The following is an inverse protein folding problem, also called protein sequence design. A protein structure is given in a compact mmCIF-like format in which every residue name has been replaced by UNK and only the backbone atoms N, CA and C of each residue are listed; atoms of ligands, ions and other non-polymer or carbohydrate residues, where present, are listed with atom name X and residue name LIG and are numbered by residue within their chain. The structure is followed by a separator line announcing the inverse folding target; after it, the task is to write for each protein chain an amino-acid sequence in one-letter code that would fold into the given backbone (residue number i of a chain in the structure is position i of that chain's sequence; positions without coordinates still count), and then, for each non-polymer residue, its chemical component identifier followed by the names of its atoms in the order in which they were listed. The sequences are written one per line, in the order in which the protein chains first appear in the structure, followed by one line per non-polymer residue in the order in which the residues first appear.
data_IF_850809662038
#
_entry.id   IF_850809662038
#
_cell.length_a   1.000
_cell.length_b   1.000
_cell.length_c   1.000
_cell.angle_alpha   90.00
_cell.angle_beta   90.00
_cell.angle_gamma   90.00
#
_symmetry.space_group_name_H-M   'P 1'
#
loop_
_entity.id
_entity.type
_entity.pdbx_description
1 polymer ?
#
# COMPACT_ATOMS: atom_id res chain seq x y z
N UNK A 1 -6.93 -14.33 -2.95
CA UNK A 1 -7.02 -15.46 -2.94
C UNK A 1 -9.08 -16.23 -2.63
N UNK A 2 -9.49 -15.06 -3.44
CA UNK A 2 -11.59 -15.17 -4.14
C UNK A 2 -11.76 -16.24 -4.77
N UNK A 3 -10.83 -17.34 -5.03
CA UNK A 3 -11.25 -18.48 -5.88
C UNK A 3 -11.39 -19.80 -5.12
N UNK A 4 -11.65 -19.72 -3.78
CA UNK A 4 -12.15 -21.10 -3.38
C UNK A 4 -13.56 -21.28 -2.80
N UNK A 5 -14.75 -20.75 -3.19
CA UNK A 5 -15.79 -21.34 -3.19
C UNK A 5 -17.15 -20.28 -3.52
N UNK A 6 -16.60 -20.61 -4.84
CA UNK A 6 -18.11 -20.80 -6.19
C UNK A 6 -18.75 -21.97 -6.35
N UNK A 7 -19.50 -22.66 -5.55
CA UNK A 7 -20.34 -23.80 -5.99
C UNK A 7 -20.61 -25.05 -5.77
N UNK A 8 -19.64 -25.68 -4.80
CA UNK A 8 -19.62 -27.13 -4.54
C UNK A 8 -20.21 -28.29 -3.64
N UNK A 9 -20.82 -26.98 -2.81
CA UNK A 9 -21.16 -27.45 -1.19
C UNK A 9 -22.68 -27.04 -0.75
N UNK A 10 -23.58 -26.70 -1.73
CA UNK A 10 -24.76 -26.89 -1.63
C UNK A 10 -25.14 -28.11 -1.60
N UNK A 11 -25.93 -28.89 -0.32
CA UNK A 11 -26.06 -29.96 0.02
C UNK A 11 -27.85 -29.81 0.15
N UNK A 12 -28.32 -29.86 -0.94
CA UNK A 12 -29.64 -30.13 -0.70
C UNK A 12 -30.13 -31.55 -0.34
N UNK A 13 -31.08 -31.74 0.20
CA UNK A 13 -31.71 -33.35 0.47
C UNK A 13 -32.16 -34.05 -0.16
N UNK A 14 -31.79 -35.57 -0.55
CA UNK A 14 -31.91 -36.54 -1.30
C UNK A 14 -33.90 -36.93 -1.39
N UNK A 15 -34.39 -37.29 -2.41
CA UNK A 15 -35.97 -37.58 -2.61
C UNK A 15 -36.13 -38.33 -4.43
N UNK A 16 -35.46 -39.47 -4.13
CA UNK A 16 -36.33 -40.61 -4.90
C UNK A 16 -37.13 -40.25 -5.89
N UNK A 17 -36.89 -40.96 -7.20
CA UNK A 17 -37.66 -42.23 -8.17
C UNK A 17 -37.55 -42.33 -9.35
N UNK A 18 -37.27 -43.54 -9.62
CA UNK A 18 -37.24 -44.11 -11.34
C UNK A 18 -37.55 -43.66 -12.62
N UNK A 19 -37.02 -44.21 -14.00
CA UNK A 19 -36.64 -45.23 -14.51
C UNK A 19 -36.09 -44.96 -15.83
N UNK A 20 -35.27 -45.91 -16.40
CA UNK A 20 -35.19 -46.61 -17.72
C UNK A 20 -35.29 -46.16 -19.26
N UNK A 21 -34.50 -46.14 -20.04
CA UNK A 21 -34.47 -46.09 -21.47
C UNK A 21 -33.62 -45.05 -22.01
N UNK A 22 -32.79 -45.62 -23.44
CA UNK A 22 -31.24 -44.62 -24.47
C UNK A 22 -31.78 -43.85 -25.42
N UNK A 23 -30.30 -43.58 -25.54
CA UNK A 23 -30.08 -42.76 -27.07
C UNK A 23 -30.47 -41.48 -27.26
N UNK A 24 -29.66 -40.28 -27.24
CA UNK A 24 -29.82 -39.77 -28.29
C UNK A 24 -28.41 -38.80 -28.26
N UNK A 25 -27.57 -38.75 -28.98
CA UNK A 25 -26.46 -37.63 -29.06
C UNK A 25 -26.64 -36.62 -29.58
N UNK A 26 -26.19 -35.11 -28.68
CA UNK A 26 -26.20 -33.93 -29.05
C UNK A 26 -24.94 -33.11 -27.92
N UNK A 27 -24.21 -32.45 -28.13
CA UNK A 27 -23.47 -31.65 -27.05
C UNK A 27 -23.52 -30.50 -26.90
N UNK A 28 -23.24 -30.26 -25.34
CA UNK A 28 -23.04 -28.87 -25.45
C UNK A 28 -21.93 -29.45 -23.88
N UNK A 29 -20.74 -28.45 -24.05
CA UNK A 29 -19.72 -28.46 -23.38
C UNK A 29 -20.07 -27.77 -22.46
N UNK A 30 -20.38 -28.69 -21.21
CA UNK A 30 -20.81 -27.20 -19.38
C UNK A 30 -19.33 -27.52 -19.23
N UNK A 31 -19.08 -26.58 -19.80
CA UNK A 31 -17.30 -26.10 -18.52
C UNK A 31 -17.81 -25.84 -17.49
N UNK A 32 -17.85 -27.18 -16.88
CA UNK A 32 -17.65 -27.30 -15.18
C UNK A 32 -16.32 -27.29 -15.11
N UNK A 33 -16.28 -26.28 -14.16
CA UNK A 33 -14.45 -25.81 -13.44
C UNK A 33 -13.76 -27.40 -12.99
N UNK A 34 -12.39 -27.93 -13.79
CA UNK A 34 -12.18 -29.44 -13.11
C UNK A 34 -11.81 -28.61 -12.29
N UNK A 35 -12.03 -29.26 -11.01
CA UNK A 35 -10.90 -29.34 -9.93
C UNK A 35 -9.45 -29.55 -9.61
N UNK A 36 -8.84 -30.21 -11.16
CA UNK A 36 -7.54 -30.50 -11.54
C UNK A 36 -6.92 -28.86 -11.77
N UNK A 37 -7.39 -27.86 -12.38
CA UNK A 37 -7.12 -26.65 -12.64
C UNK A 37 -6.31 -25.70 -11.68
N UNK A 38 -7.68 -25.91 -10.36
CA UNK A 38 -7.92 -25.05 -9.27
C UNK A 38 -5.96 -25.60 -8.48
N UNK A 39 -5.89 -27.13 -8.19
CA UNK A 39 -5.13 -27.55 -7.35
C UNK A 39 -3.49 -27.31 -8.01
N UNK A 40 -3.11 -27.33 -9.49
CA UNK A 40 -2.23 -27.05 -10.37
C UNK A 40 -1.92 -25.16 -10.04
N UNK A 41 -2.44 -24.37 -10.06
CA UNK A 41 -2.20 -23.18 -9.14
C UNK A 41 -2.10 -23.21 -8.28
N UNK A 42 -2.22 -23.68 -7.04
CA UNK A 42 -1.87 -24.00 -5.47
C UNK A 42 -0.56 -24.08 -5.63
N UNK A 43 0.08 -25.55 -6.60
CA UNK A 43 1.07 -26.59 -6.59
C UNK A 43 2.31 -25.33 -7.32
N UNK A 44 1.43 -24.44 -8.44
CA UNK A 44 2.63 -23.54 -9.02
C UNK A 44 3.12 -22.10 -8.39
N UNK A 45 2.31 -21.59 -7.23
CA UNK A 45 2.52 -21.24 -6.15
C UNK A 45 3.78 -21.37 -5.41
N UNK A 46 3.04 -22.86 -4.70
CA UNK A 46 4.03 -23.24 -3.94
C UNK A 46 5.56 -23.91 -4.13
N UNK A 47 5.64 -23.71 -5.84
CA UNK A 47 7.02 -23.91 -5.90
C UNK A 47 7.74 -22.82 -6.64
N UNK A 48 7.12 -21.53 -6.21
CA UNK A 48 7.78 -20.23 -6.49
C UNK A 48 8.25 -19.40 -5.27
N UNK A 49 7.34 -20.78 -3.58
CA UNK A 49 8.04 -19.86 -2.70
C UNK A 49 9.32 -20.11 -2.59
N UNK A 50 10.47 -20.55 -2.76
CA UNK A 50 11.63 -20.05 -2.79
C UNK A 50 12.20 -18.76 -3.19
N UNK A 51 11.33 -18.38 -4.23
CA UNK A 51 11.78 -17.33 -4.75
C UNK A 51 10.79 -15.62 -4.17
N UNK A 52 9.39 -16.16 -3.48
CA UNK A 52 8.54 -14.95 -3.52
C UNK A 52 8.97 -14.92 -1.42
N UNK A 53 9.38 -15.54 -1.07
CA UNK A 53 9.63 -15.63 0.57
C UNK A 53 11.11 -14.36 0.80
N UNK A 54 12.25 -15.00 0.53
CA UNK A 54 13.09 -13.71 0.13
C UNK A 54 12.53 -12.30 -0.01
N UNK A 55 11.84 -12.12 -1.09
CA UNK A 55 11.63 -10.60 -2.01
C UNK A 55 10.80 -9.70 -0.74
N UNK A 56 9.60 -10.65 -0.25
CA UNK A 56 8.74 -10.49 0.91
C UNK A 56 9.54 -10.07 2.35
N UNK A 57 10.47 -10.71 2.43
CA UNK A 57 11.46 -10.65 3.80
C UNK A 57 12.40 -9.12 3.55
N UNK A 58 12.97 -9.09 2.05
CA UNK A 58 13.44 -8.14 1.90
C UNK A 58 12.60 -7.08 1.84
N UNK A 59 11.74 -6.84 1.33
CA UNK A 59 10.47 -5.51 1.58
C UNK A 59 10.09 -5.53 2.87
N UNK A 60 10.12 -6.36 3.55
CA UNK A 60 9.77 -5.77 5.46
C UNK A 60 11.05 -5.56 6.08
N UNK A 61 12.24 -6.01 5.53
CA UNK A 61 13.33 -5.35 6.24
C UNK A 61 13.86 -4.10 5.57
N UNK A 62 13.33 -3.67 4.39
CA UNK A 62 13.96 -2.46 3.97
C UNK A 62 12.87 -1.64 4.10
N UNK A 63 11.85 -2.15 4.28
CA UNK A 63 10.42 -0.92 4.79
C UNK A 63 10.48 -0.72 6.12
N UNK A 64 10.68 -1.71 7.26
CA UNK A 64 10.96 -1.89 8.04
C UNK A 64 11.98 -0.99 8.75
N UNK A 65 13.31 -0.90 8.54
CA UNK A 65 14.70 -0.08 9.00
C UNK A 65 14.84 1.61 8.16
N UNK A 66 14.15 1.54 7.31
CA UNK A 66 13.76 2.53 6.63
C UNK A 66 12.45 4.04 7.18
N UNK A 67 11.77 3.41 7.50
CA UNK A 67 10.34 4.16 8.17
C UNK A 67 10.49 3.88 9.80
N UNK A 68 11.64 3.04 10.34
CA UNK A 68 12.00 3.19 11.65
C UNK A 68 12.82 4.39 11.70
N UNK A 69 13.61 3.99 11.03
CA UNK A 69 14.82 5.39 10.57
C UNK A 69 14.14 7.03 10.91
N UNK A 70 13.21 7.01 9.61
CA UNK A 70 12.68 8.14 9.00
C UNK A 70 11.91 9.07 10.28
N UNK A 71 11.41 7.73 10.78
CA UNK A 71 10.41 8.45 11.90
C UNK A 71 11.34 8.58 13.52
N UNK A 72 11.87 8.15 13.85
CA UNK A 72 13.33 8.40 14.93
C UNK A 72 14.19 9.31 14.42
N UNK A 73 14.33 9.76 12.79
CA UNK A 73 15.05 11.26 12.81
C UNK A 73 13.78 12.36 13.61
N UNK A 74 12.71 12.49 12.72
CA UNK A 74 11.69 13.34 12.62
C UNK A 74 11.29 13.36 14.27
N UNK A 75 11.46 12.84 15.36
CA UNK A 75 11.06 12.49 16.65
C UNK A 75 12.02 13.21 17.29
N UNK A 76 13.37 12.65 17.27
CA UNK A 76 15.04 13.53 17.72
C UNK A 76 14.84 15.07 17.52
N UNK A 77 14.65 15.34 15.99
CA UNK A 77 14.90 16.78 15.83
C UNK A 77 13.82 17.80 15.72
N UNK A 78 14.04 18.12 16.74
CA UNK A 78 12.87 19.57 17.22
C UNK A 78 13.02 20.59 15.79
N UNK A 79 14.16 20.85 15.32
CA UNK A 79 13.95 21.50 14.29
C UNK A 79 12.90 20.46 12.94
N UNK A 80 12.41 19.41 12.72
CA UNK A 80 12.19 19.25 12.20
C UNK A 80 10.27 18.75 12.29
N UNK A 81 9.84 19.30 13.05
CA UNK A 81 8.60 19.42 13.76
C UNK A 81 7.72 20.58 13.15
N UNK A 82 7.55 20.28 12.27
CA UNK A 82 6.90 21.26 11.45
C UNK A 82 5.57 20.18 11.14
N UNK A 83 4.53 20.69 9.68
CA UNK A 83 3.01 19.78 9.70
C UNK A 83 3.51 18.92 8.68
N UNK A 84 4.04 18.92 7.59
CA UNK A 84 4.73 17.99 6.38
C UNK A 84 5.72 17.09 7.22
N UNK A 85 5.98 17.09 7.85
CA UNK A 85 7.01 16.24 9.00
C UNK A 85 6.05 15.42 9.45
N UNK A 86 5.10 16.18 9.81
CA UNK A 86 4.41 15.31 10.74
C UNK A 86 3.17 14.17 10.04
N UNK A 87 3.04 14.84 9.04
CA UNK A 87 2.53 13.44 7.96
C UNK A 87 3.29 12.95 7.19
N UNK A 88 4.44 12.50 7.09
CA UNK A 88 5.52 11.96 6.62
C UNK A 88 5.74 10.99 7.80
N UNK A 89 5.38 11.44 8.88
CA UNK A 89 5.60 10.71 10.20
C UNK A 89 4.60 9.79 10.52
N UNK A 90 3.56 9.88 9.97
CA UNK A 90 2.35 9.43 9.86
C UNK A 90 1.69 8.22 8.91
N UNK A 91 2.27 8.48 7.72
CA UNK A 91 3.08 7.68 6.47
C UNK A 91 3.97 6.48 7.34
N UNK A 92 5.08 7.00 7.24
CA UNK A 92 5.83 6.02 8.42
C UNK A 92 5.17 5.29 9.29
N UNK A 93 4.77 5.82 10.19
CA UNK A 93 4.01 4.91 11.07
C UNK A 93 2.69 3.98 10.29
N UNK A 94 2.08 3.80 9.41
CA UNK A 94 1.34 3.75 9.09
C UNK A 94 2.10 2.14 7.76
N UNK A 95 2.76 2.28 6.68
CA UNK A 95 3.82 2.07 6.38
C UNK A 95 4.41 0.59 7.28
N UNK A 96 4.77 1.36 8.85
CA UNK A 96 5.51 0.06 9.77
C UNK A 96 4.10 -0.60 10.05
N UNK A 97 3.56 -0.04 10.71
CA UNK A 97 2.01 -1.35 10.77
C UNK A 97 1.62 -2.04 9.71
N UNK A 98 1.70 -1.27 8.09
CA UNK A 98 1.12 -2.57 7.05
C UNK A 98 2.45 -3.36 6.87
N UNK A 99 3.54 -3.11 7.28
CA UNK A 99 4.83 -4.28 7.06
C UNK A 99 4.91 -5.18 8.23
N UNK A 100 5.14 -4.50 9.15
CA UNK A 100 5.27 -5.60 10.25
C UNK A 100 4.56 -6.30 10.58
N UNK A 101 3.07 -5.94 10.25
CA UNK A 101 1.68 -7.04 10.91
C UNK A 101 1.36 -7.41 9.97
N UNK A 102 0.79 -6.49 8.68
CA UNK A 102 -0.16 -7.32 8.29
C UNK A 102 0.67 -8.22 6.46
N UNK A 103 1.86 -7.92 6.22
CA UNK A 103 2.80 -8.28 5.13
C UNK A 103 3.34 -9.97 6.03
N UNK A 104 3.61 -9.77 6.68
CA UNK A 104 3.90 -11.20 7.51
C UNK A 104 2.75 -12.58 7.13
N UNK A 105 1.68 -11.52 7.75
CA UNK A 105 0.23 -12.68 7.85
C UNK A 105 -0.09 -13.18 6.56
N UNK A 106 -0.24 -12.23 5.67
CA UNK A 106 -0.73 -12.35 4.49
C UNK A 106 0.42 -13.25 3.94
N UNK A 107 1.76 -13.17 3.90
CA UNK A 107 2.53 -14.24 3.29
C UNK A 107 2.16 -15.90 3.59
N UNK A 108 2.53 -15.72 5.17
CA UNK A 108 2.15 -16.85 5.68
C UNK A 108 0.80 -17.46 5.13
N UNK A 109 -0.35 -16.95 5.41
CA UNK A 109 -1.52 -17.29 4.49
C UNK A 109 -1.48 -17.90 3.40
N UNK A 110 -0.94 -17.45 2.43
CA UNK A 110 -0.66 -17.63 0.61
C UNK A 110 0.17 -18.82 0.52
N UNK A 111 1.15 -19.03 1.19
CA UNK A 111 2.22 -20.06 1.24
C UNK A 111 1.79 -21.33 2.62
N UNK A 112 0.81 -21.33 3.54
CA UNK A 112 0.50 -22.17 3.98
C UNK A 112 -0.32 -23.08 3.60
N UNK A 113 -0.36 -24.34 3.31
CA UNK A 113 -1.66 -25.61 2.51
C UNK A 113 -2.64 -25.41 3.54
N UNK A 114 -2.79 -25.09 4.43
CA UNK A 114 -3.55 -25.45 5.66
C UNK A 114 -4.69 -23.75 5.36
N UNK A 115 -4.03 -23.03 5.03
CA UNK A 115 -4.79 -21.79 5.17
C UNK A 115 -4.64 -20.60 6.44
N UNK A 116 -5.50 -20.28 6.91
CA UNK A 116 -5.46 -19.09 7.84
C UNK A 116 -5.57 -19.78 9.28
N UNK A 117 -4.14 -19.60 9.66
CA UNK A 117 -3.73 -20.32 11.15
C UNK A 117 -3.56 -19.27 12.22
N UNK A 118 -4.56 -17.95 12.09
CA UNK A 118 -4.19 -16.78 12.75
C UNK A 118 -5.64 -16.74 13.78
N UNK A 119 -6.36 -17.42 13.51
CA UNK A 119 -7.78 -17.21 14.42
C UNK A 119 -8.62 -16.42 13.84
N UNK A 120 -9.96 -16.48 13.95
CA UNK A 120 -11.19 -15.14 13.72
C UNK A 120 -10.68 -13.74 13.70
N UNK A 121 -10.26 -12.97 15.18
CA UNK A 121 -10.04 -12.21 15.12
C UNK A 121 -9.15 -11.40 14.63
N UNK A 122 -7.59 -12.21 13.72
CA UNK A 122 -6.51 -11.28 12.82
C UNK A 122 -7.56 -11.81 11.40
N UNK A 123 -8.38 -12.54 11.41
CA UNK A 123 -9.05 -12.66 9.79
C UNK A 123 -9.71 -11.63 9.60
N UNK A 124 -10.74 -11.09 9.98
CA UNK A 124 -11.11 -9.60 10.15
C UNK A 124 -10.37 -8.58 10.07
N UNK A 125 -9.50 -8.44 11.06
CA UNK A 125 -8.47 -7.15 11.58
C UNK A 125 -7.52 -7.19 10.11
N UNK A 126 -6.35 -8.00 9.78
CA UNK A 126 -5.76 -7.93 8.68
C UNK A 126 -6.15 -7.25 7.08
N UNK A 127 -7.48 -7.79 6.62
CA UNK A 127 -7.93 -7.18 5.34
C UNK A 127 -8.38 -6.01 5.80
N UNK A 128 -9.22 -5.72 6.70
CA UNK A 128 -9.36 -3.93 7.34
C UNK A 128 -8.04 -3.05 7.49
N UNK A 129 -6.99 -3.44 8.48
CA UNK A 129 -6.12 -2.52 8.08
C UNK A 129 -5.30 -2.16 7.25
N UNK A 130 -5.04 -3.38 6.10
CA UNK A 130 -4.62 -3.58 4.92
C UNK A 130 -5.05 -2.53 4.42
N UNK A 131 -6.41 -2.59 4.08
CA UNK A 131 -7.47 -1.47 2.78
C UNK A 131 -7.61 0.08 4.27
N UNK A 132 -7.54 -0.18 5.22
CA UNK A 132 -6.97 1.76 6.25
C UNK A 132 -5.90 2.12 5.64
N UNK A 133 -5.04 1.01 6.02
CA UNK A 133 -3.48 1.95 5.82
C UNK A 133 -3.23 2.58 4.24
N UNK A 134 -3.78 1.89 3.21
CA UNK A 134 -3.49 2.04 1.92
C UNK A 134 -4.33 3.73 1.94
N UNK A 135 -6.06 3.77 2.20
CA UNK A 135 -6.36 5.13 2.56
C UNK A 135 -5.91 6.40 3.18
N UNK A 136 -5.50 5.57 4.48
CA UNK A 136 -4.79 6.36 4.98
C UNK A 136 -3.52 7.06 4.76
N UNK A 137 -2.52 6.42 3.63
CA UNK A 137 -1.54 6.79 2.95
C UNK A 137 -1.95 7.67 1.66
N UNK A 138 -3.09 7.40 1.12
CA UNK A 138 -3.81 8.38 0.38
C UNK A 138 -3.84 9.86 0.88
N UNK A 139 -5.14 9.96 1.67
CA UNK A 139 -5.21 10.55 2.42
C UNK A 139 -3.72 11.74 3.13
N UNK A 140 -2.74 10.94 3.43
CA UNK A 140 -1.73 11.64 4.23
C UNK A 140 -0.73 12.18 3.07
N UNK A 141 -0.60 11.34 1.64
CA UNK A 141 -0.47 12.24 0.72
C UNK A 141 -0.60 13.36 0.62
N UNK A 142 -2.44 13.22 0.03
CA UNK A 142 -3.24 14.79 0.33
C UNK A 142 -3.15 15.85 1.41
N UNK A 143 -2.52 15.30 2.05
CA UNK A 143 -2.46 16.51 3.59
C UNK A 143 -1.10 16.77 3.12
N UNK A 144 -0.25 16.32 2.74
CA UNK A 144 1.17 17.01 2.56
C UNK A 144 0.80 17.72 1.53
N UNK A 145 0.45 17.28 0.02
CA UNK A 145 0.56 18.42 -0.90
C UNK A 145 -0.75 19.44 -0.33
N UNK A 146 -1.73 19.74 0.15
CA UNK A 146 -2.65 20.95 0.56
C UNK A 146 -1.75 21.56 1.76
N UNK A 147 -0.84 20.99 2.91
CA UNK A 147 -0.35 21.88 3.57
C UNK A 147 1.18 22.50 2.58
N UNK A 148 1.41 21.87 1.60
CA UNK A 148 2.47 22.89 0.40
C UNK A 148 2.18 23.79 -0.09
N UNK A 149 0.82 23.47 -0.93
CA UNK A 149 -0.32 24.74 -1.47
C UNK A 149 -0.14 25.41 -0.54
N UNK A 150 -0.93 25.58 1.06
CA UNK A 150 -1.40 26.97 1.41
C UNK A 150 0.02 27.02 2.22
N UNK A 151 1.12 26.86 1.92
CA UNK A 151 2.67 27.41 2.07
C UNK A 151 2.99 28.36 1.28
N UNK A 152 2.72 27.61 0.02
CA UNK A 152 3.09 28.41 -1.12
C UNK A 152 2.11 29.92 -1.34
N UNK A 153 0.57 29.25 -1.76
CA UNK A 153 0.23 29.85 -1.87
C UNK A 153 -0.42 31.16 -1.47
N UNK A 154 -0.18 31.14 -0.08
CA UNK A 154 -0.28 31.76 1.04
C UNK A 154 0.02 32.02 2.28
N UNK A 155 2.01 33.06 1.75
CA UNK A 155 3.47 32.64 2.95
C UNK A 155 2.82 33.30 4.15
N UNK A 156 1.44 34.50 4.48
CA UNK A 156 1.39 35.37 5.39
C UNK A 156 0.21 34.69 6.51
N UNK A 157 -0.44 33.01 6.11
CA UNK A 157 -1.03 32.57 6.98
C UNK A 157 -0.33 31.39 7.98
N UNK A 158 -0.91 31.69 9.09
CA UNK A 158 -0.28 30.62 10.58
C UNK A 158 -0.16 29.62 10.14
N UNK A 159 0.99 28.84 9.95
CA UNK A 159 1.46 27.33 9.71
C UNK A 159 0.31 26.62 10.94
N UNK A 160 -0.20 25.34 10.62
CA UNK A 160 -1.18 24.54 11.02
C UNK A 160 -0.36 24.17 12.37
N UNK A 161 -0.91 24.21 13.46
CA UNK A 161 -0.29 23.99 14.70
C UNK A 161 -0.21 22.66 15.01
N UNK A 162 0.63 21.90 15.57
CA UNK A 162 1.46 20.22 15.87
C UNK A 162 -0.15 19.50 16.50
N UNK A 163 -1.25 20.34 16.68
CA UNK A 163 -2.41 19.77 17.71
C UNK A 163 -3.42 19.97 16.13
N UNK A 164 -3.30 20.51 15.24
CA UNK A 164 -4.30 20.81 14.26
C UNK A 164 -3.82 19.39 12.78
N UNK A 165 -2.21 19.18 13.39
CA UNK A 165 -1.67 18.13 12.65
C UNK A 165 -2.57 16.78 12.99
N UNK A 166 -2.65 16.94 14.40
CA UNK A 166 -3.31 15.72 14.92
C UNK A 166 -4.77 15.35 14.97
N UNK A 167 -5.25 16.61 14.85
CA UNK A 167 -6.90 16.27 14.78
C UNK A 167 -6.82 15.97 13.24
N UNK A 168 -6.45 16.54 12.04
CA UNK A 168 -6.68 16.30 10.54
C UNK A 168 -5.89 14.37 10.63
N UNK A 169 -4.85 14.09 11.18
CA UNK A 169 -4.22 12.51 11.57
C UNK A 169 -5.03 11.68 12.15
N UNK A 170 -6.10 12.02 13.11
CA UNK A 170 -7.07 11.44 13.32
C UNK A 170 -8.38 11.00 12.91
N UNK A 171 -8.56 12.45 12.03
CA UNK A 171 -9.49 12.13 10.76
C UNK A 171 -8.94 11.31 9.48
N UNK A 172 -7.73 11.20 9.42
CA UNK A 172 -7.43 10.39 8.13
C UNK A 172 -7.99 8.82 8.74
N UNK A 173 -7.38 8.62 9.96
CA UNK A 173 -7.81 7.20 10.23
C UNK A 173 -8.90 7.41 10.40
N UNK A 174 -9.74 8.12 10.93
CA UNK A 174 -10.95 7.27 11.04
C UNK A 174 -12.11 7.26 10.03
N UNK A 175 -11.52 8.03 8.95
CA UNK A 175 -12.49 7.89 7.52
C UNK A 175 -11.53 6.90 7.03
N UNK A 176 -10.42 6.71 7.12
CA UNK A 176 -9.93 5.87 6.38
C UNK A 176 -10.76 4.18 6.93
N UNK A 177 -10.62 3.87 8.24
CA UNK A 177 -11.22 2.80 8.59
C UNK A 177 -12.88 2.54 8.29
N UNK A 178 -13.47 3.74 8.14
CA UNK A 178 -14.46 3.72 7.64
C UNK A 178 -14.83 2.79 6.06
N UNK A 179 -14.06 3.74 5.50
CA UNK A 179 -13.90 3.23 4.03
C UNK A 179 -13.28 1.74 3.75
N UNK A 180 -12.38 1.23 4.40
CA UNK A 180 -12.22 0.12 4.72
C UNK A 180 -13.18 -0.96 5.35
N UNK A 181 -14.12 -0.42 6.04
CA UNK A 181 -14.99 -1.44 6.84
C UNK A 181 -15.44 -2.37 6.14
N UNK A 182 -16.53 -1.75 4.58
CA UNK A 182 -17.46 -2.81 3.95
C UNK A 182 -16.50 -4.22 3.54
N UNK A 183 -15.01 -4.04 2.91
CA UNK A 183 -14.56 -5.30 2.96
C UNK A 183 -14.41 -6.74 4.10
N UNK A 184 -13.66 -5.70 5.31
CA UNK A 184 -13.86 -6.20 6.19
C UNK A 184 -15.29 -6.98 6.67
N UNK A 185 -16.23 -6.20 6.68
CA UNK A 185 -17.58 -6.68 7.00
C UNK A 185 -17.94 -8.25 6.35
N UNK A 186 -17.83 -8.09 4.93
CA UNK A 186 -17.83 -9.22 3.95
C UNK A 186 -16.57 -10.58 4.25
N UNK A 187 -15.81 -10.00 4.78
CA UNK A 187 -15.20 -11.26 5.32
C UNK A 187 -15.57 -11.95 5.98
N UNK A 188 -15.15 -13.45 5.67
CA UNK A 188 -15.83 -14.44 6.31
C UNK A 188 -14.58 -15.84 6.98
N UNK A 189 -14.61 -16.48 8.18
CA UNK A 189 -13.67 -17.26 8.70
C UNK A 189 -14.75 -17.96 8.61
N UNK A 190 -14.24 -19.17 7.56
CA UNK A 190 -14.28 -20.62 7.30
C UNK A 190 -13.31 -21.99 7.74
N UNK A 191 -13.97 -22.58 8.79
CA UNK A 191 -13.39 -23.62 9.08
C UNK A 191 -13.53 -25.01 8.38
N UNK A 192 -12.84 -25.70 7.37
CA UNK A 192 -13.41 -26.88 6.82
C UNK A 192 -12.48 -28.24 7.56
N UNK A 193 -12.25 -27.86 8.06
CA UNK A 193 -11.97 -29.55 9.16
C UNK A 193 -12.85 -30.05 9.65
N UNK A 194 -13.84 -30.14 9.54
CA UNK A 194 -15.31 -30.93 10.30
C UNK A 194 -15.53 -30.93 9.70
N UNK A 195 -15.47 -30.95 7.79
CA UNK A 195 -15.97 -31.61 6.74
C UNK A 195 -15.31 -32.13 6.08
N UNK A 196 -13.74 -32.94 7.07
CA UNK A 196 -12.68 -34.08 6.12
C UNK A 196 -11.50 -33.32 5.49
N UNK A 197 -11.92 -31.95 5.42
CA UNK A 197 -10.65 -30.74 4.31
C UNK A 197 -9.62 -30.18 5.65
N UNK A 198 -8.58 -30.17 5.42
CA UNK A 198 -7.90 -29.65 6.65
C UNK A 198 -7.26 -28.24 5.81
N UNK A 199 -8.31 -27.40 5.93
CA UNK A 199 -8.50 -25.38 4.98
C UNK A 199 -8.94 -24.78 6.14
N UNK A 200 -8.53 -23.42 6.03
CA UNK A 200 -9.08 -22.76 6.88
C UNK A 200 -9.46 -21.61 5.82
N UNK A 201 -10.23 -21.17 5.52
CA UNK A 201 -10.43 -19.70 4.65
C UNK A 201 -10.84 -18.52 5.26
N UNK A 202 -9.90 -17.41 4.70
CA UNK A 202 -10.45 -16.08 5.33
C UNK A 202 -10.69 -15.67 4.36
N UNK A 203 -11.71 -15.24 3.35
CA UNK A 203 -11.90 -14.39 2.23
C UNK A 203 -12.99 -13.71 2.45
N UNK A 204 -13.43 -12.61 1.60
CA UNK A 204 -14.50 -11.74 1.24
C UNK A 204 -15.77 -12.29 0.30
N UNK A 205 -16.91 -12.49 1.26
CA UNK A 205 -17.65 -13.16 0.75
C UNK A 205 -19.32 -12.41 0.32
N UNK A 206 -18.91 -11.51 -0.77
CA UNK A 206 -20.05 -10.38 -1.10
C UNK A 206 -21.01 -10.73 -1.87
N UNK A 207 -22.38 -10.86 -1.45
CA UNK A 207 -23.84 -11.55 -1.79
C UNK A 207 -23.78 -11.34 -3.35
N UNK A 208 -23.89 -12.70 -3.81
CA UNK A 208 -24.17 -12.57 -4.91
C UNK A 208 -25.59 -11.97 -5.90
N UNK A 209 -26.37 -11.14 -5.59
CA UNK A 209 -27.51 -10.75 -5.79
C UNK A 209 -27.17 -9.29 -6.06
N UNK A 210 -26.19 -8.93 -6.40
CA UNK A 210 -25.22 -7.43 -6.89
C UNK A 210 -24.09 -6.88 -7.32
N UNK A 211 -23.91 -6.06 -8.32
CA UNK A 211 -22.79 -5.15 -8.40
C UNK A 211 -21.89 -4.55 -7.10
N UNK A 212 -22.41 -4.87 -5.99
CA UNK A 212 -22.07 -3.79 -4.99
C UNK A 212 -19.98 -4.04 -4.96
N UNK A 213 -19.73 -5.38 -4.72
CA UNK A 213 -18.18 -5.52 -5.24
C UNK A 213 -17.48 -4.80 -6.39
N UNK A 214 -18.12 -5.25 -7.03
CA UNK A 214 -17.92 -4.36 -8.75
C UNK A 214 -17.61 -2.62 -8.46
N UNK A 215 -18.78 -2.18 -7.62
CA UNK A 215 -18.52 -0.96 -7.83
C UNK A 215 -17.71 -0.34 -6.61
N UNK A 216 -17.75 -1.18 -5.34
CA UNK A 216 -16.57 -1.06 -4.09
C UNK A 216 -15.42 -0.84 -5.07
N UNK A 217 -14.71 -1.78 -5.66
CA UNK A 217 -13.28 -1.99 -6.71
C UNK A 217 -13.34 -0.39 -7.64
N UNK A 218 -14.32 -0.34 -8.08
CA UNK A 218 -14.04 0.74 -9.13
C UNK A 218 -14.40 2.24 -7.82
N UNK A 219 -14.77 1.89 -7.03
CA UNK A 219 -14.77 3.43 -5.87
C UNK A 219 -13.17 3.39 -5.36
N UNK A 220 -12.66 2.08 -4.62
CA UNK A 220 -11.53 2.12 -4.08
C UNK A 220 -10.08 2.86 -5.26
N UNK A 221 -10.38 2.22 -6.70
CA UNK A 221 -9.56 2.63 -7.44
C UNK A 221 -9.62 4.78 -8.12
N UNK A 222 -11.16 4.52 -8.04
CA UNK A 222 -10.95 6.23 -8.64
C UNK A 222 -10.38 7.31 -7.18
N UNK A 223 -10.82 6.75 -6.19
CA UNK A 223 -10.90 7.68 -4.99
C UNK A 223 -9.23 7.51 -4.75
N UNK A 224 -8.39 6.31 -4.68
CA UNK A 224 -6.99 6.40 -4.52
C UNK A 224 -6.23 6.86 -5.35
N UNK A 225 -6.63 6.98 -6.09
CA UNK A 225 -5.76 7.77 -7.87
C UNK A 225 -6.62 9.07 -8.12
N UNK A 226 -7.41 9.76 -8.13
CA UNK A 226 -7.65 10.56 -8.37
C UNK A 226 -7.42 11.93 -7.26
N UNK A 227 -7.78 11.91 -6.33
CA UNK A 227 -7.75 12.17 -4.75
C UNK A 227 -6.57 12.61 -4.50
N UNK A 228 -5.23 11.84 -4.78
CA UNK A 228 -3.90 12.09 -4.93
C UNK A 228 -3.02 13.00 -5.54
N UNK A 229 -3.59 12.43 -7.32
CA UNK A 229 -3.44 13.09 -7.98
C UNK A 229 -4.17 14.73 -8.40
N UNK A 230 -5.44 14.78 -8.17
CA UNK A 230 -6.09 16.19 -8.14
C UNK A 230 -5.41 17.15 -7.21
N UNK A 231 -5.22 16.88 -6.34
CA UNK A 231 -4.32 17.11 -5.07
C UNK A 231 -2.59 18.10 -5.38
N UNK A 232 -1.68 16.91 -5.87
CA UNK A 232 -0.67 16.93 -6.89
C UNK A 232 -0.85 18.48 -8.00
N UNK A 233 -1.84 17.90 -8.60
CA UNK A 233 -1.54 18.64 -9.69
C UNK A 233 -2.12 20.46 -9.34
N UNK A 234 -3.35 20.07 -8.77
CA UNK A 234 -3.40 21.69 -8.04
C UNK A 234 -2.53 22.52 -6.92
N UNK A 235 -1.79 21.52 -6.20
CA UNK A 235 -0.32 22.35 -5.78
C UNK A 235 0.65 22.77 -6.69
N UNK A 236 0.97 21.96 -7.99
CA UNK A 236 1.72 22.06 -8.98
C UNK A 236 1.73 23.19 -9.55
N UNK A 237 0.23 22.99 -10.16
CA UNK A 237 -0.39 24.54 -10.77
C UNK A 237 0.07 26.02 -9.97
N UNK A 238 -0.73 26.14 -8.74
CA UNK A 238 -0.66 26.73 -7.65
C UNK A 238 1.29 27.47 -7.41
N UNK A 239 2.19 26.51 -7.02
CA UNK A 239 3.29 26.85 -7.01
C UNK A 239 4.08 27.48 -8.60
N UNK A 240 3.80 26.66 -9.43
CA UNK A 240 3.95 26.89 -10.74
C UNK A 240 3.84 28.65 -11.47
N UNK A 241 2.34 28.88 -10.48
CA UNK A 241 1.69 30.57 -11.04
C UNK A 241 2.27 31.14 -9.86
N UNK A 242 2.48 30.79 -8.51
CA UNK A 242 2.70 31.92 -7.78
C UNK A 242 4.55 31.96 -8.14
N UNK A 243 5.42 30.84 -8.36
CA UNK A 243 6.41 30.98 -8.94
C UNK A 243 6.92 32.22 -10.30
N UNK A 244 5.82 32.42 -10.89
CA UNK A 244 5.85 33.16 -12.37
C UNK A 244 5.29 34.48 -12.05
N UNK A 245 4.60 34.72 -10.96
CA UNK A 245 4.13 35.85 -10.61
C UNK A 245 5.14 36.76 -9.63
N UNK A 246 6.11 36.06 -8.53
CA UNK A 246 6.79 36.26 -7.95
C UNK A 246 8.65 36.78 -8.56
N UNK A 247 8.43 36.27 -9.82
CA UNK A 247 9.55 37.07 -10.91
C UNK A 247 9.11 38.42 -11.23
N UNK A 248 9.61 38.96 -10.43
CA UNK A 248 9.72 40.74 -10.86
C UNK A 248 10.36 40.23 -11.80
N UNK A 249 10.53 41.57 -12.27
CA UNK A 249 11.54 41.77 -13.32
C UNK A 249 12.58 42.41 -13.12
N UNK A 250 13.92 41.61 -13.04
CA UNK A 250 15.14 42.02 -12.32
C UNK A 250 15.99 41.08 -11.71
N UNK A 251 17.07 40.87 -11.53
CA UNK A 251 17.84 39.75 -10.76
C UNK A 251 17.32 39.47 -9.87
N UNK A 252 17.24 38.21 -9.51
CA UNK A 252 16.69 37.20 -8.68
C UNK A 252 17.76 37.30 -7.87
N UNK A 253 17.61 37.49 -5.89
CA UNK A 253 18.83 37.20 -5.39
C UNK A 253 19.65 35.82 -5.12
N UNK A 254 20.59 35.61 -4.81
CA UNK A 254 21.08 34.34 -4.74
C UNK A 254 20.09 33.18 -4.09
N UNK A 255 19.64 33.96 -2.48
CA UNK A 255 18.77 33.59 -1.81
C UNK A 255 17.69 33.61 -2.41
N UNK A 256 16.77 34.11 -3.14
CA UNK A 256 15.49 33.77 -3.93
C UNK A 256 15.59 32.69 -4.84
N UNK A 257 16.50 32.90 -5.54
CA UNK A 257 16.71 31.25 -6.42
C UNK A 257 16.97 30.00 -5.95
N UNK A 258 17.76 30.20 -4.48
CA UNK A 258 18.02 28.88 -3.77
C UNK A 258 16.78 28.43 -3.05
N UNK A 259 16.14 29.48 -2.80
CA UNK A 259 14.70 29.20 -2.04
C UNK A 259 13.96 28.30 -3.24
N UNK A 260 13.75 29.24 -4.24
CA UNK A 260 12.94 28.47 -5.05
C UNK A 260 12.83 27.16 -5.76
N UNK A 261 14.58 26.97 -5.80
CA UNK A 261 14.99 25.52 -6.27
C UNK A 261 14.43 24.45 -4.98
N UNK A 262 15.08 24.87 -3.51
CA UNK A 262 14.62 23.91 -2.76
C UNK A 262 12.71 23.62 -2.38
N UNK A 263 12.09 24.79 -2.66
CA UNK A 263 10.45 24.45 -2.80
C UNK A 263 10.42 23.77 -4.12
N UNK A 264 10.85 23.86 -5.74
CA UNK A 264 10.72 22.47 -6.57
C UNK A 264 11.09 21.31 -5.96
N UNK A 265 12.28 20.97 -5.19
CA UNK A 265 13.19 19.72 -5.36
C UNK A 265 12.31 19.18 -4.32
N UNK A 266 11.52 20.02 -2.82
CA UNK A 266 10.29 19.46 -2.21
C UNK A 266 8.86 18.91 -2.58
N UNK A 267 8.71 19.46 -3.44
CA UNK A 267 7.79 19.82 -4.64
C UNK A 267 7.77 18.00 -5.58
N UNK A 268 8.75 18.10 -6.41
CA UNK A 268 9.07 17.11 -7.14
C UNK A 268 9.38 15.97 -6.59
N UNK A 269 9.80 16.06 -4.90
CA UNK A 269 10.01 14.77 -4.12
C UNK A 269 8.65 14.21 -4.00
N UNK A 270 7.33 15.08 -3.59
CA UNK A 270 5.88 14.48 -3.47
C UNK A 270 6.07 14.50 -4.41
N UNK A 271 6.02 14.58 -6.00
CA UNK A 271 5.30 14.19 -6.91
C UNK A 271 5.67 12.72 -6.73
N UNK A 272 6.84 12.46 -6.77
CA UNK A 272 7.41 11.15 -7.09
C UNK A 272 7.05 10.46 -5.57
N UNK A 273 6.73 10.74 -4.80
CA UNK A 273 5.72 9.51 -3.72
C UNK A 273 4.46 9.13 -4.02
N UNK A 274 3.93 10.23 -4.52
CA UNK A 274 2.42 10.07 -5.44
C UNK A 274 2.50 9.11 -6.08
N UNK A 275 3.65 9.13 -7.20
CA UNK A 275 3.40 8.81 -8.69
C UNK A 275 4.01 7.01 -8.06
N UNK A 276 5.08 6.69 -7.36
CA UNK A 276 5.90 5.69 -6.32
C UNK A 276 4.51 4.95 -5.97
N UNK A 277 3.76 5.92 -5.24
CA UNK A 277 2.42 4.57 -4.71
C UNK A 277 1.30 4.64 -5.14
N UNK A 278 1.31 5.40 -6.81
CA UNK A 278 0.03 5.33 -7.69
C UNK A 278 0.15 3.85 -8.44
N UNK A 279 1.50 3.78 -9.03
CA UNK A 279 2.23 3.11 -9.97
C UNK A 279 2.54 1.13 -9.32
N UNK A 280 2.92 1.70 -7.81
CA UNK A 280 2.72 0.15 -7.54
C UNK A 280 1.56 -0.65 -7.27
N UNK A 281 0.87 0.35 -6.29
CA UNK A 281 -0.74 -0.22 -6.27
C UNK A 281 -1.65 -0.45 -7.59
N UNK A 282 -1.37 0.35 -8.84
CA UNK A 282 -2.53 -0.33 -9.78
C UNK A 282 -2.54 -1.25 -10.19
N UNK A 283 -1.06 -2.18 -10.91
CA UNK A 283 -0.95 -3.93 -10.87
C UNK A 283 -2.34 -4.57 -9.88
N UNK A 284 -2.17 -4.36 -8.64
CA UNK A 284 -3.13 -4.99 -7.61
C UNK A 284 -4.29 -4.61 -7.80
N UNK A 285 -4.55 -3.39 -7.84
CA UNK A 285 -5.95 -2.95 -8.21
C UNK A 285 -6.77 -2.92 -9.86
N UNK A 286 -5.79 -3.07 -10.31
CA UNK A 286 -6.36 -3.42 -11.88
C UNK A 286 -6.65 -5.01 -11.70
N UNK A 287 -5.83 -5.89 -11.17
CA UNK A 287 -6.50 -7.49 -11.18
C UNK A 287 -7.32 -7.44 -10.63
N UNK A 288 -7.42 -7.36 -9.27
CA UNK A 288 -8.71 -7.18 -8.51
C UNK A 288 -9.84 -6.64 -9.44
N UNK A 289 -10.00 -5.66 -9.98
CA UNK A 289 -11.28 -4.97 -10.84
C UNK A 289 -11.26 -6.23 -11.66
N UNK A 290 -10.45 -7.05 -12.63
CA UNK A 290 -10.16 -8.10 -13.49
C UNK A 290 -10.89 -9.22 -13.28
N UNK A 291 -10.80 -10.10 -12.15
CA UNK A 291 -11.72 -10.72 -11.26
C UNK A 291 -12.59 -10.46 -10.98
N UNK A 292 -13.07 -9.11 -10.81
CA UNK A 292 -14.54 -9.17 -10.41
C UNK A 292 -15.36 -8.88 -11.69
N UNK A 293 -15.08 -8.66 -12.60
CA UNK A 293 -15.24 -8.79 -14.04
C UNK A 293 -15.64 -9.34 -15.09
N UNK A 294 -14.65 -10.53 -14.63
CA UNK A 294 -14.73 -12.13 -15.57
C UNK A 294 -14.38 -13.18 -14.31
N UNK A 295 -16.14 -13.12 -13.52
CA UNK A 295 -15.97 -14.33 -12.75
C UNK A 295 -16.19 -16.20 -13.72
N UNK A 296 -15.93 -15.85 -15.19
CA UNK A 296 -15.65 -17.41 -15.57
C UNK A 296 -14.35 -17.38 -15.93
N UNK A 297 -13.10 -17.01 -15.53
CA UNK A 297 -11.64 -16.70 -15.84
C UNK A 297 -11.02 -17.06 -17.15
N UNK A 298 -11.96 -16.51 -18.09
CA UNK A 298 -11.98 -16.66 -19.70
C UNK A 298 -10.98 -15.90 -20.30
N UNK A 299 -10.30 -14.98 -19.38
CA UNK A 299 -9.21 -14.37 -19.96
C UNK A 299 -7.71 -14.62 -19.28
N UNK A 300 -7.73 -14.32 -18.11
CA UNK A 300 -6.68 -15.27 -17.19
C UNK A 300 -6.68 -16.56 -16.63
N UNK A 301 -5.95 -17.72 -17.04
CA UNK A 301 -6.37 -18.85 -17.17
C UNK A 301 -6.07 -19.26 -15.56
N UNK A 302 -6.66 -20.07 -14.92
CA UNK A 302 -7.16 -20.51 -13.38
C UNK A 302 -5.71 -20.71 -12.94
N UNK A 303 -5.02 -21.32 -13.61
CA UNK A 303 -3.42 -21.64 -12.95
C UNK A 303 -2.13 -20.56 -13.02
N UNK A 304 -2.83 -19.52 -13.50
CA UNK A 304 -1.45 -18.57 -13.18
C UNK A 304 -1.89 -17.27 -12.38
N UNK A 305 -3.21 -17.52 -11.73
CA UNK A 305 -4.22 -16.28 -10.92
C UNK A 305 -3.25 -15.46 -9.60
N UNK A 306 -3.21 -17.14 -9.00
CA UNK A 306 -2.41 -17.02 -7.57
C UNK A 306 -1.14 -16.41 -7.56
N UNK A 307 -0.33 -16.86 -8.42
CA UNK A 307 1.32 -16.53 -8.84
C UNK A 307 0.94 -15.11 -9.26
N UNK A 308 -0.17 -14.01 -9.67
CA UNK A 308 -0.15 -12.80 -10.41
C UNK A 308 -0.69 -11.97 -9.32
N UNK A 309 -1.43 -12.84 -8.68
CA UNK A 309 -1.83 -12.10 -7.35
C UNK A 309 -0.77 -12.07 -6.29
N UNK A 310 -0.09 -12.94 -6.03
CA UNK A 310 1.10 -12.52 -5.64
C UNK A 310 1.98 -11.67 -5.98
N UNK A 311 2.76 -11.67 -7.28
CA UNK A 311 3.25 -10.42 -7.59
C UNK A 311 2.95 -9.23 -7.41
N UNK A 312 1.53 -8.83 -8.17
CA UNK A 312 0.94 -7.91 -7.40
C UNK A 312 0.78 -7.37 -6.53
N UNK A 313 0.75 -8.32 -5.49
CA UNK A 313 0.41 -7.86 -4.14
C UNK A 313 2.31 -7.36 -3.86
N UNK A 314 3.14 -8.18 -4.13
CA UNK A 314 4.54 -7.81 -3.79
C UNK A 314 4.88 -6.47 -3.86
N UNK A 315 4.35 -6.06 -5.56
CA UNK A 315 4.29 -4.86 -6.47
C UNK A 315 4.14 -3.55 -5.52
N UNK A 316 3.11 -3.91 -4.40
CA UNK A 316 1.96 -3.02 -3.93
C UNK A 316 2.67 -2.57 -2.67
N UNK A 317 2.86 -3.69 -2.36
CA UNK A 317 3.75 -3.61 -0.76
C UNK A 317 5.66 -3.32 -0.47
N UNK A 318 6.49 -3.17 -1.87
CA UNK A 318 7.01 -2.82 -2.01
C UNK A 318 7.10 -0.60 -2.14
N UNK A 319 5.67 -0.21 -2.35
CA UNK A 319 5.26 1.08 -2.25
C UNK A 319 6.38 1.88 -0.62
N UNK A 320 5.85 1.32 0.37
CA UNK A 320 6.23 1.43 1.60
C UNK A 320 8.03 1.61 1.49
N UNK A 321 8.59 0.63 0.96
CA UNK A 321 9.87 1.05 0.81
C UNK A 321 10.61 2.40 0.16
N UNK A 322 10.08 2.93 -0.96
CA UNK A 322 10.25 4.06 -1.71
C UNK A 322 10.06 5.43 -0.56
N UNK A 323 9.30 5.34 0.40
CA UNK A 323 9.53 6.77 1.35
C UNK A 323 10.31 7.14 2.36
N UNK A 324 10.70 6.62 2.51
CA UNK A 324 12.44 6.84 3.48
C UNK A 324 13.27 7.39 2.45
N UNK A 325 13.75 6.84 1.23
CA UNK A 325 14.33 7.15 0.36
C UNK A 325 14.35 8.53 -0.54
N UNK A 326 13.13 8.91 -0.99
CA UNK A 326 12.57 9.73 -1.14
C UNK A 326 12.43 10.77 -0.36
N UNK A 327 12.17 11.02 1.20
CA UNK A 327 12.50 11.91 1.91
C UNK A 327 13.63 11.84 2.58
N UNK A 328 14.32 10.95 2.60
CA UNK A 328 15.96 10.88 3.16
C UNK A 328 16.43 11.82 2.19
N UNK A 329 16.03 11.98 0.61
CA UNK A 329 16.85 12.66 -0.48
C UNK A 329 16.66 13.98 0.05
N UNK A 330 15.62 14.50 0.31
CA UNK A 330 15.29 15.93 1.10
C UNK A 330 15.97 16.55 1.92
N UNK A 331 16.21 15.94 2.81
CA UNK A 331 16.95 16.49 3.77
C UNK A 331 18.50 16.38 3.94
N UNK A 332 19.61 17.38 3.43
CA UNK A 332 20.64 16.89 3.48
C UNK A 332 21.46 16.76 4.89
N UNK A 333 20.88 17.00 5.72
CA UNK A 333 21.35 16.42 7.28
C UNK A 333 20.81 14.86 7.34
N UNK A 334 19.78 14.34 7.15
CA UNK A 334 19.28 13.06 6.62
C UNK A 334 20.48 12.41 6.14
N UNK A 335 21.22 13.10 4.75
CA UNK A 335 22.27 12.59 3.96
C UNK A 335 23.61 12.78 5.01
N UNK A 336 23.77 13.17 5.79
CA UNK A 336 24.72 13.81 6.87
C UNK A 336 24.97 12.60 7.32
N UNK A 337 23.61 12.28 8.39
CA UNK A 337 23.65 11.13 9.28
C UNK A 337 23.52 9.80 8.79
N UNK A 338 23.19 9.75 7.68
CA UNK A 338 23.26 8.13 6.64
C UNK A 338 25.25 8.07 5.87
N UNK A 339 25.25 8.94 5.89
CA UNK A 339 26.89 9.23 5.85
C UNK A 339 27.80 8.99 6.68
N UNK A 340 27.55 9.19 7.69
CA UNK A 340 27.82 9.20 9.37
C UNK A 340 27.98 7.81 9.58
N UNK A 341 26.48 7.11 9.19
CA UNK A 341 26.35 5.53 9.65
C UNK A 341 26.64 4.36 8.67
N UNK A 342 26.87 4.94 7.36
CA UNK A 342 27.34 4.42 6.08
C UNK A 342 28.42 4.43 5.77
N UNK A 343 29.57 5.27 6.20
CA UNK A 343 30.57 5.63 6.04
C UNK A 343 31.60 6.21 7.09
N UNK A 344 32.03 5.35 8.38
CA UNK A 344 32.25 6.21 9.37
C UNK A 344 33.72 6.63 9.11
N UNK A 345 34.42 6.23 8.15
CA UNK A 345 35.98 6.46 8.03
C UNK A 345 35.55 8.30 7.40
N UNK A 346 34.96 9.09 7.07
CA UNK A 346 35.29 10.25 6.78
C UNK A 346 34.81 11.01 8.23
N UNK A 347 34.31 11.06 9.21
CA UNK A 347 33.76 11.74 10.41
C UNK A 347 35.44 11.28 11.40
N UNK A 348 36.20 10.72 11.23
CA UNK A 348 37.43 10.87 11.70
C UNK A 348 38.91 11.47 11.27
N UNK A 349 38.31 11.82 9.89
CA UNK A 349 39.25 12.85 9.34
C UNK A 349 39.00 14.56 9.67
N UNK A 350 38.08 14.53 10.21
CA UNK A 350 37.37 16.29 10.73
C UNK A 350 37.91 16.08 12.31
N UNK A 351 38.16 15.30 12.95
CA UNK A 351 38.37 15.69 14.38
C UNK A 351 39.78 15.46 14.61
N UNK A 352 40.55 14.89 13.91
CA UNK A 352 41.84 14.82 13.80
C UNK A 352 42.64 16.20 13.21
N UNK A 353 41.90 17.00 12.31
CA UNK A 353 42.42 18.34 11.54
C UNK A 353 41.84 19.46 12.67
N UNK A 354 41.24 19.58 13.43
CA UNK A 354 40.71 20.12 14.89
C UNK A 354 41.08 20.24 16.38
N UNK A 355 42.75 19.78 16.10
CA UNK A 355 43.55 19.81 17.49
C UNK A 355 44.32 20.66 17.15
N UNK A 356 44.69 22.04 17.65
CA UNK A 356 45.64 22.50 17.54
C UNK A 356 47.23 21.96 18.40
N UNK A 357 47.66 21.97 17.61
CA UNK A 357 49.15 21.43 18.01
C UNK A 357 49.74 22.51 18.53
N UNK A 358 49.33 23.16 19.99
CA UNK A 358 50.29 23.87 20.97
C UNK A 358 51.08 22.89 21.58
N UNK A 359 52.53 22.93 21.16
CA UNK A 359 53.50 22.48 21.43
C UNK A 359 54.70 23.82 22.14
N UNK A 360 55.01 23.61 22.77
CA UNK A 360 55.89 24.09 23.85
C UNK A 360 57.27 24.89 23.78
#
# INVERSE_FOLDING_TARGET
MDIFLDKSFAVAPNGSHETAGPEDSKGQGLNHSDPLDMFVGMELLQRFRPLFLPLYSLVVVVAGVGNTFLLACILADKKLHNATNFFIGNLAAGDLLMCLSCVPLTVSYAFDSHGWGFGRPLCHLVPLLQCATVFASVLSLTAIAVDRYIVVAHPVRKRISVWGCGMVTLGVWLLSLALAAPPSFYTRYLDLRPSGIDLVVCEEFWPDSGNLRLLYSCFILIASYMIPLLSVSVSYCAITVSLKRYSIPGEPSSSQQRWSQRRKKTFSLLVASVLAFALCWLPLQVLNLLLDLDPDFLIIGKRYINVLQVCCHLVAMSSACYNPFIYASLHSKVRMHLKGYLCPCHSRQMETAARPTFRS
#
